data_IF_742798621754
#
_entry.id   IF_742798621754
#
_cell.length_a   1.000
_cell.length_b   1.000
_cell.length_c   1.000
_cell.angle_alpha   90.00
_cell.angle_beta   90.00
_cell.angle_gamma   90.00
#
_symmetry.space_group_name_H-M   'P 1'
#
loop_
_entity.id
_entity.type
_entity.pdbx_description
1 polymer ?
#
# COMPACT_ATOMS: atom_id res chain seq x y z
N UNK A 1 -4.75 -10.72 -21.36
CA UNK A 1 -5.08 -9.74 -20.94
C UNK A 1 -5.67 -10.06 -19.70
N UNK A 2 -4.67 -10.04 -18.57
CA UNK A 2 -5.11 -10.47 -16.98
C UNK A 2 -4.02 -9.45 -16.06
N UNK A 3 -4.90 -8.35 -16.03
CA UNK A 3 -4.64 -7.35 -14.71
C UNK A 3 -5.44 -6.74 -14.07
N UNK A 4 -5.99 -7.86 -13.09
CA UNK A 4 -6.80 -7.22 -12.10
C UNK A 4 -6.72 -8.56 -11.00
N UNK A 5 -5.82 -8.91 -9.90
CA UNK A 5 -5.83 -9.29 -8.66
C UNK A 5 -5.13 -8.15 -7.58
N UNK A 6 -5.39 -7.30 -7.30
CA UNK A 6 -5.40 -6.94 -5.85
C UNK A 6 -6.01 -5.43 -5.68
N UNK A 7 -6.92 -5.31 -5.32
CA UNK A 7 -8.14 -4.18 -4.95
C UNK A 7 -9.29 -4.25 -6.58
N UNK A 8 -9.90 -5.35 -6.23
CA UNK A 8 -11.34 -5.50 -6.17
C UNK A 8 -12.35 -6.59 -5.97
N UNK A 9 -12.45 -5.47 -4.65
CA UNK A 9 -13.96 -5.29 -3.68
C UNK A 9 -14.11 -4.01 -3.13
N UNK A 10 -15.11 -3.23 -3.98
CA UNK A 10 -16.51 -3.63 -4.13
C UNK A 10 -16.51 -2.46 -4.98
N UNK A 11 -17.76 -2.40 -6.00
CA UNK A 11 -18.00 -1.04 -6.95
C UNK A 11 -19.01 -1.81 -6.74
N UNK A 12 -19.68 -0.45 -5.74
CA UNK A 12 -21.33 0.53 -5.50
C UNK A 12 -21.63 1.10 -4.37
N UNK A 13 -21.79 2.52 -4.83
CA UNK A 13 -22.89 3.11 -3.58
C UNK A 13 -22.52 4.59 -3.78
N UNK A 14 -23.60 4.96 -4.84
CA UNK A 14 -24.37 5.96 -5.36
C UNK A 14 -25.92 5.82 -4.45
N UNK A 15 -25.45 7.15 -3.74
CA UNK A 15 -27.03 7.34 -2.62
C UNK A 15 -27.26 7.47 -1.80
N UNK A 16 -27.09 8.69 -1.30
CA UNK A 16 -27.84 9.39 -0.06
C UNK A 16 -27.93 8.41 1.20
N UNK A 17 -26.78 8.57 1.95
CA UNK A 17 -26.75 7.90 2.95
C UNK A 17 -25.49 7.20 3.76
N UNK A 18 -24.38 7.70 3.56
CA UNK A 18 -23.06 7.85 3.84
C UNK A 18 -21.96 6.47 3.80
N UNK A 19 -22.54 6.00 2.82
CA UNK A 19 -21.70 4.72 2.15
C UNK A 19 -20.65 5.02 1.30
N UNK A 20 -19.06 4.82 2.37
CA UNK A 20 -17.80 5.45 1.71
C UNK A 20 -16.97 4.38 2.02
N UNK A 21 -15.72 4.31 1.17
CA UNK A 21 -14.72 3.85 0.69
C UNK A 21 -13.93 4.78 0.26
N UNK A 22 -12.91 4.97 1.29
CA UNK A 22 -11.83 6.04 1.52
C UNK A 22 -10.45 5.58 1.64
N UNK A 23 -9.60 5.85 1.03
CA UNK A 23 -7.99 5.65 0.97
C UNK A 23 -6.98 7.27 1.25
N UNK A 24 -6.53 6.68 2.19
CA UNK A 24 -5.96 7.85 2.63
C UNK A 24 -4.20 7.50 2.91
N UNK A 25 -3.56 8.58 1.68
CA UNK A 25 -2.09 8.40 1.92
C UNK A 25 -1.09 8.97 2.69
N UNK A 26 -0.17 8.74 3.39
CA UNK A 26 1.19 9.51 4.35
C UNK A 26 2.45 8.58 3.83
N UNK A 27 3.18 8.90 3.20
CA UNK A 27 4.60 9.11 2.49
C UNK A 27 5.65 9.90 3.28
N UNK A 28 6.74 9.17 3.73
CA UNK A 28 7.84 10.03 3.96
C UNK A 28 8.87 8.94 3.73
N UNK A 29 9.38 10.60 3.05
CA UNK A 29 10.79 9.79 2.33
C UNK A 29 11.56 10.33 3.43
N UNK A 30 12.95 9.31 3.24
CA UNK A 30 14.49 9.98 4.31
C UNK A 30 15.10 9.58 3.31
N UNK A 31 16.73 9.62 3.96
CA UNK A 31 17.90 9.93 2.79
C UNK A 31 17.76 9.00 1.88
N UNK A 32 17.29 7.24 2.54
CA UNK A 32 17.86 5.71 2.29
C UNK A 32 16.62 4.69 1.87
N UNK A 33 15.74 5.38 2.85
CA UNK A 33 13.98 4.98 2.90
C UNK A 33 13.61 5.85 2.40
N UNK A 34 11.97 4.85 2.74
CA UNK A 34 10.78 5.72 2.54
C UNK A 34 9.68 4.32 3.17
N UNK A 35 8.98 4.96 3.84
CA UNK A 35 7.51 4.52 4.56
C UNK A 35 6.65 4.64 3.69
N UNK A 36 5.16 4.32 2.89
CA UNK A 36 4.15 4.98 3.03
C UNK A 36 3.01 3.98 3.73
N UNK A 37 2.50 4.83 4.60
CA UNK A 37 0.92 4.27 5.26
C UNK A 37 -0.21 4.57 4.62
N UNK A 38 -0.81 3.62 4.30
CA UNK A 38 -2.34 3.68 3.92
C UNK A 38 -3.32 3.23 5.26
N UNK A 39 -4.30 4.37 4.99
CA UNK A 39 -5.20 4.47 5.74
C UNK A 39 -6.57 3.66 4.96
N UNK A 40 -7.33 2.78 5.12
CA UNK A 40 -8.57 2.37 4.32
C UNK A 40 -9.46 2.51 5.23
N UNK A 41 -10.69 3.23 4.69
CA UNK A 41 -11.94 2.89 5.29
C UNK A 41 -13.01 2.31 4.51
N UNK A 42 -14.13 1.47 5.47
CA UNK A 42 -15.44 1.23 5.16
C UNK A 42 -16.56 1.68 5.94
N UNK A 43 -17.62 2.36 5.20
CA UNK A 43 -18.86 3.06 6.11
C UNK A 43 -20.16 2.52 5.60
N UNK A 44 -20.71 2.28 5.89
CA UNK A 44 -22.45 2.06 5.83
C UNK A 44 -22.62 0.47 4.91
N UNK A 45 -22.96 0.64 3.90
CA UNK A 45 -23.15 -0.65 2.80
C UNK A 45 -21.73 -1.13 2.65
N UNK A 46 -20.66 0.00 2.57
CA UNK A 46 -18.93 -0.54 2.15
C UNK A 46 -18.89 -1.36 3.32
N UNK A 47 -18.95 -1.65 4.53
CA UNK A 47 -18.68 -2.17 5.90
C UNK A 47 -19.24 -3.42 5.89
N UNK A 48 -20.67 -3.40 5.42
CA UNK A 48 -21.05 -4.71 5.92
C UNK A 48 -20.40 -5.64 4.39
N UNK A 49 -20.10 -5.46 3.30
CA UNK A 49 -19.43 -5.67 2.14
C UNK A 49 -18.48 -6.38 2.23
N UNK A 50 -17.52 -5.45 3.18
CA UNK A 50 -16.25 -5.80 3.63
C UNK A 50 -16.45 -7.29 4.71
N UNK A 51 -17.44 -7.09 5.36
CA UNK A 51 -17.20 -8.00 6.52
C UNK A 51 -17.65 -9.48 5.28
N UNK A 52 -18.58 -8.96 4.64
CA UNK A 52 -19.31 -10.56 4.04
C UNK A 52 -18.36 -11.19 3.26
N UNK A 53 -16.86 -9.84 2.43
CA UNK A 53 -16.18 -10.71 2.33
C UNK A 53 -15.35 -11.47 2.76
N UNK A 54 -14.97 -11.03 3.78
CA UNK A 54 -13.94 -12.10 5.14
C UNK A 54 -14.91 -13.24 5.38
N UNK A 55 -16.04 -13.21 5.85
CA UNK A 55 -16.88 -14.41 6.37
C UNK A 55 -17.17 -15.29 5.45
N UNK A 56 -17.60 -14.88 4.01
CA UNK A 56 -17.97 -15.45 2.48
C UNK A 56 -16.59 -16.17 2.24
N UNK A 57 -15.05 -15.40 1.76
CA UNK A 57 -14.19 -15.62 1.04
C UNK A 57 -13.16 -16.53 1.48
N UNK A 58 -12.85 -16.28 3.35
CA UNK A 58 -12.04 -16.24 3.84
C UNK A 58 -12.55 -17.57 4.97
N UNK A 59 -13.85 -17.66 5.43
CA UNK A 59 -14.27 -18.02 6.59
C UNK A 59 -15.43 -19.05 6.22
N UNK A 60 -16.24 -19.25 7.22
CA UNK A 60 -17.02 -20.74 7.40
C UNK A 60 -18.79 -19.80 6.60
N UNK A 61 -18.69 -19.01 6.20
CA UNK A 61 -20.19 -18.19 5.77
C UNK A 61 -21.13 -18.60 6.67
N UNK A 62 -21.28 -18.06 7.83
CA UNK A 62 -22.16 -18.25 8.90
C UNK A 62 -22.60 -16.74 9.12
N UNK A 63 -22.32 -15.59 8.28
CA UNK A 63 -22.95 -14.42 8.69
C UNK A 63 -22.10 -13.91 10.19
N UNK A 64 -21.26 -14.27 10.53
CA UNK A 64 -20.15 -13.81 11.60
C UNK A 64 -19.08 -13.79 10.94
N UNK A 65 -18.08 -12.33 11.08
CA UNK A 65 -16.99 -12.89 11.27
C UNK A 65 -16.47 -13.11 12.48
N UNK A 66 -15.54 -13.98 12.66
CA UNK A 66 -14.47 -14.25 14.05
C UNK A 66 -13.56 -13.79 14.21
N UNK A 67 -12.35 -13.97 14.91
CA UNK A 67 -11.45 -13.13 15.07
C UNK A 67 -10.29 -13.74 14.25
N UNK A 68 -9.96 -15.62 14.21
CA UNK A 68 -9.74 -16.43 12.96
C UNK A 68 -9.40 -15.59 11.64
N UNK A 69 -10.86 -15.61 11.31
CA UNK A 69 -11.32 -15.39 9.91
C UNK A 69 -10.33 -13.84 9.65
N UNK A 70 -10.39 -13.09 10.46
CA UNK A 70 -10.00 -11.67 10.47
C UNK A 70 -8.39 -11.72 10.44
N UNK A 71 -8.07 -13.16 11.35
CA UNK A 71 -6.23 -13.60 10.72
C UNK A 71 -5.78 -13.84 9.58
N UNK A 72 -6.94 -14.80 9.21
CA UNK A 72 -6.92 -15.01 7.67
C UNK A 72 -7.09 -14.12 7.36
N UNK A 73 -7.44 -13.28 7.11
CA UNK A 73 -7.88 -12.05 5.92
C UNK A 73 -6.88 -10.79 6.07
N UNK A 74 -5.93 -10.88 7.41
CA UNK A 74 -4.90 -9.64 7.29
C UNK A 74 -3.89 -10.60 6.71
N UNK A 75 -3.46 -12.04 6.70
CA UNK A 75 -2.62 -12.67 6.47
C UNK A 75 -2.50 -12.57 4.67
N UNK A 76 -3.78 -13.27 4.49
CA UNK A 76 -3.55 -13.14 2.39
C UNK A 76 -3.87 -11.25 2.13
N UNK A 77 -4.20 -10.40 2.90
CA UNK A 77 -3.93 -8.95 2.72
C UNK A 77 -2.68 -8.51 2.86
N UNK A 78 -1.86 -8.75 3.30
CA UNK A 78 -0.32 -8.81 3.47
C UNK A 78 0.17 -8.95 2.16
N UNK A 79 -0.38 -10.55 2.01
CA UNK A 79 0.52 -11.41 0.89
C UNK A 79 0.10 -10.82 -0.48
N UNK A 80 -0.96 -10.29 -0.62
CA UNK A 80 -1.37 -9.96 -1.65
C UNK A 80 -1.11 -8.53 -2.60
N UNK A 81 -1.22 -7.95 -1.27
CA UNK A 81 -0.32 -6.56 -1.22
C UNK A 81 0.93 -6.68 -1.73
N UNK A 82 1.91 -7.13 -1.20
CA UNK A 82 2.94 -7.53 -1.25
C UNK A 82 3.46 -7.77 -2.84
N UNK A 83 2.93 -9.21 -2.85
CA UNK A 83 2.74 -9.68 -4.66
C UNK A 83 2.20 -8.81 -5.64
N UNK A 84 1.42 -7.70 -5.30
CA UNK A 84 1.31 -6.48 -6.51
C UNK A 84 2.06 -5.62 -6.65
N UNK A 85 2.88 -4.99 -5.12
CA UNK A 85 4.40 -4.45 -5.40
C UNK A 85 5.29 -5.18 -6.13
N UNK A 86 5.61 -6.46 -5.44
CA UNK A 86 6.55 -6.76 -6.11
C UNK A 86 6.45 -7.05 -7.63
N UNK A 87 5.23 -7.08 -8.51
CA UNK A 87 4.66 -7.14 -9.83
C UNK A 87 4.91 -5.66 -10.31
N UNK A 88 4.33 -4.64 -9.72
CA UNK A 88 4.47 -3.47 -10.48
C UNK A 88 4.77 -2.41 -9.23
N UNK A 89 6.19 -1.84 -9.06
CA UNK A 89 6.63 -1.38 -8.14
C UNK A 89 6.03 0.44 -8.29
N UNK A 90 5.24 0.39 -7.10
CA UNK A 90 4.51 1.83 -7.02
C UNK A 90 5.29 2.87 -6.89
N UNK A 91 6.57 3.00 -6.84
CA UNK A 91 7.40 3.73 -6.73
C UNK A 91 8.76 3.96 -7.66
N UNK A 92 9.40 4.94 -8.03
CA UNK A 92 10.10 5.38 -9.05
C UNK A 92 11.09 6.58 -8.52
N UNK A 93 12.47 6.24 -8.62
CA UNK A 93 13.61 7.64 -8.54
C UNK A 93 14.53 7.76 -9.92
N UNK A 94 14.43 8.60 -10.43
CA UNK A 94 14.58 9.72 -11.84
C UNK A 94 14.19 8.45 -13.01
N UNK A 95 12.66 8.35 -12.84
CA UNK A 95 12.10 7.51 -13.52
C UNK A 95 12.26 6.05 -13.94
N UNK A 96 13.64 5.47 -12.86
CA UNK A 96 13.57 3.75 -12.63
C UNK A 96 13.35 3.41 -11.64
N UNK A 97 13.27 2.36 -11.61
CA UNK A 97 12.93 1.01 -10.34
C UNK A 97 14.30 0.59 -10.03
N UNK A 98 15.53 0.50 -10.53
CA UNK A 98 15.98 -0.32 -10.30
C UNK A 98 17.26 0.08 -8.72
N UNK A 99 16.75 1.21 -8.17
CA UNK A 99 17.41 0.92 -7.12
C UNK A 99 16.33 1.64 -5.76
N UNK A 100 15.49 0.87 -5.70
CA UNK A 100 14.27 0.53 -5.20
C UNK A 100 13.96 -0.38 -4.44
N UNK A 101 13.92 -0.80 -3.50
CA UNK A 101 13.52 -2.54 -3.18
C UNK A 101 12.24 -1.99 -1.97
N UNK A 102 11.70 -2.91 -1.97
CA UNK A 102 10.36 -3.35 -0.69
C UNK A 102 11.15 -4.07 -0.13
N UNK A 103 10.99 -3.48 1.59
CA UNK A 103 11.78 -4.13 2.75
C UNK A 103 10.38 -4.89 3.29
N UNK A 104 9.57 -4.46 3.02
CA UNK A 104 8.40 -5.15 4.41
C UNK A 104 6.72 -4.40 3.69
N UNK A 105 6.22 -5.19 4.35
CA UNK A 105 4.53 -4.85 3.78
C UNK A 105 3.98 -5.33 5.42
N UNK A 106 3.09 -4.57 5.89
CA UNK A 106 2.22 -4.56 6.95
C UNK A 106 1.12 -4.49 6.79
N UNK A 107 -0.02 -5.60 7.49
CA UNK A 107 -1.31 -5.11 7.25
C UNK A 107 -1.29 -5.10 8.38
N UNK A 108 -3.10 -4.47 8.89
CA UNK A 108 -3.26 -4.17 10.19
C UNK A 108 -4.79 -4.12 9.98
N UNK A 109 -5.82 -5.55 9.98
CA UNK A 109 -7.19 -5.59 9.65
C UNK A 109 -8.07 -5.09 11.16
N UNK A 110 -8.49 -3.90 11.13
CA UNK A 110 -9.82 -3.36 12.18
C UNK A 110 -10.05 -4.49 13.16
N UNK A 111 -10.18 -4.58 14.72
CA UNK A 111 -10.75 -5.42 15.22
C UNK A 111 -12.02 -5.12 15.05
N UNK A 112 -12.69 -3.75 14.52
CA UNK A 112 -13.91 -3.77 14.44
C UNK A 112 -14.61 -4.35 13.22
N UNK A 113 -13.80 -5.32 12.43
CA UNK A 113 -14.18 -6.01 11.46
C UNK A 113 -15.22 -7.41 12.33
N UNK A 114 -14.96 -8.19 13.55
CA UNK A 114 -15.10 -8.95 13.84
C UNK A 114 -16.94 -8.58 14.21
N UNK A 115 -17.54 -9.69 14.32
CA UNK A 115 -18.72 -9.64 14.67
C UNK A 115 -20.10 -9.86 13.59
N UNK A 116 -21.10 -9.23 13.71
CA UNK A 116 -22.17 -9.73 12.52
C UNK A 116 -21.83 -9.26 11.08
N UNK A 117 -22.09 -9.60 10.18
CA UNK A 117 -22.01 -9.25 8.84
C UNK A 117 -22.59 -7.99 8.67
N UNK A 118 -23.61 -8.06 8.71
CA UNK A 118 -24.78 -7.12 9.01
C UNK A 118 -24.68 -5.65 10.09
N UNK A 119 -23.46 -5.56 10.47
CA UNK A 119 -23.28 -4.32 11.16
C UNK A 119 -22.82 -3.30 9.76
N UNK A 120 -22.96 -1.99 10.42
CA UNK A 120 -22.50 -0.95 9.31
C UNK A 120 -21.70 -0.02 10.10
N UNK A 121 -21.48 -1.09 11.13
CA UNK A 121 -20.05 0.43 11.97
C UNK A 121 -18.87 0.36 11.04
N UNK A 122 -18.25 1.31 11.49
CA UNK A 122 -16.95 1.63 10.40
C UNK A 122 -16.16 0.69 11.03
N UNK A 123 -14.85 0.64 9.67
CA UNK A 123 -13.91 -0.18 9.40
C UNK A 123 -12.71 0.53 9.07
N UNK A 124 -11.41 0.58 9.67
CA UNK A 124 -10.35 1.76 9.52
C UNK A 124 -8.92 0.47 9.45
N UNK A 125 -8.86 -0.12 8.51
CA UNK A 125 -7.45 -0.75 8.49
C UNK A 125 -6.46 -0.09 8.12
N UNK A 126 -5.19 -0.23 8.22
CA UNK A 126 -4.09 0.07 7.94
C UNK A 126 -3.41 -0.65 7.76
N UNK A 127 -2.23 0.12 6.43
CA UNK A 127 -1.21 -1.02 5.58
C UNK A 127 0.01 0.10 5.56
N UNK A 128 0.97 -0.88 5.84
CA UNK A 128 2.44 -0.13 5.71
C UNK A 128 3.33 -0.62 4.49
N UNK A 129 3.87 -0.42 3.74
CA UNK A 129 4.98 -0.55 3.21
C UNK A 129 6.32 0.45 3.74
N UNK A 130 7.49 -0.38 3.52
CA UNK A 130 9.12 0.49 3.83
C UNK A 130 9.56 0.04 2.19
N UNK A 131 10.37 0.80 2.42
CA UNK A 131 11.35 1.13 0.83
C UNK A 131 12.54 1.01 0.99
N UNK A 132 13.26 0.71 0.58
CA UNK A 132 14.90 0.86 0.58
C UNK A 132 15.38 1.93 -0.62
N UNK A 133 16.09 2.55 -0.70
CA UNK A 133 16.73 3.12 -2.01
C UNK A 133 18.48 2.53 -2.00
N UNK A 134 18.82 2.58 -3.10
CA UNK A 134 20.09 2.06 -3.17
C UNK A 134 20.94 3.13 -2.76
N UNK A 135 20.52 4.62 -3.29
CA UNK A 135 20.88 6.43 -3.85
C UNK A 135 20.42 7.07 -2.83
N UNK A 136 21.14 8.01 -1.95
CA UNK A 136 20.42 8.95 -1.39
C UNK A 136 19.71 10.37 -2.05
N UNK A 137 18.09 10.15 -1.61
CA UNK A 137 17.38 10.69 -2.05
C UNK A 137 17.69 12.45 -2.45
N UNK A 138 18.76 12.81 -2.04
CA UNK A 138 19.38 14.33 -2.17
C UNK A 138 19.76 14.15 -3.53
N UNK A 139 20.25 13.20 -3.97
CA UNK A 139 21.03 13.31 -5.30
C UNK A 139 19.67 13.12 -6.16
N UNK A 140 18.45 12.82 -6.50
CA UNK A 140 17.48 12.37 -6.89
C UNK A 140 16.90 13.68 -7.82
N UNK A 141 16.81 13.76 -9.08
CA UNK A 141 16.06 14.64 -9.31
C UNK A 141 14.26 14.50 -9.53
N UNK A 142 14.22 13.52 -9.10
CA UNK A 142 12.84 13.21 -9.46
C UNK A 142 12.46 11.85 -8.63
N UNK A 143 11.10 11.72 -7.45
CA UNK A 143 10.49 10.52 -7.33
C UNK A 143 9.03 10.40 -8.04
N UNK A 144 9.03 9.84 -8.42
CA UNK A 144 7.05 9.07 -8.96
C UNK A 144 6.43 8.30 -7.69
N UNK A 145 4.93 8.33 -7.68
CA UNK A 145 4.57 7.83 -6.90
C UNK A 145 3.36 7.01 -7.67
N UNK A 146 2.93 5.86 -7.82
CA UNK A 146 1.11 5.17 -7.98
C UNK A 146 0.68 4.86 -6.92
N UNK A 147 -0.81 5.97 -6.68
CA UNK A 147 -1.65 5.73 -6.02
C UNK A 147 -3.18 5.29 -6.58
N UNK A 148 -3.97 5.22 -5.86
CA UNK A 148 -5.22 5.59 -6.26
C UNK A 148 -5.73 6.79 -6.60
N UNK A 149 -6.83 6.71 -7.88
CA UNK A 149 -7.28 7.89 -8.54
C UNK A 149 -8.06 8.49 -7.43
N UNK A 150 -7.93 10.29 -7.17
CA UNK A 150 -8.76 11.10 -5.93
C UNK A 150 -8.37 10.36 -4.52
N UNK A 151 -7.89 10.01 -4.61
CA UNK A 151 -7.18 9.65 -3.12
C UNK A 151 -6.19 10.52 -2.82
N UNK A 152 -6.21 11.03 -1.33
CA UNK A 152 -5.71 12.24 -0.83
C UNK A 152 -4.17 11.58 -0.37
N UNK A 153 -3.38 12.26 -0.44
CA UNK A 153 -1.65 12.15 -0.19
C UNK A 153 -1.36 13.25 0.41
N UNK A 154 -0.55 12.82 1.50
CA UNK A 154 0.74 13.78 2.15
C UNK A 154 2.00 13.09 2.34
N UNK A 155 2.99 14.20 1.39
CA UNK A 155 4.39 13.79 0.85
C UNK A 155 5.50 14.51 1.83
N UNK A 156 6.26 13.74 2.55
CA UNK A 156 7.05 14.79 3.36
C UNK A 156 8.47 14.34 3.14
N UNK A 157 8.77 15.14 2.70
CA UNK A 157 10.61 14.91 2.33
C UNK A 157 11.58 15.24 3.01
N UNK A 158 13.03 14.69 3.00
CA UNK A 158 13.71 14.45 4.22
C UNK A 158 14.24 15.93 4.09
N UNK A 159 14.77 16.67 5.51
CA UNK A 159 15.65 17.69 5.14
C UNK A 159 16.75 18.12 4.37
N UNK A 160 16.65 19.20 3.79
CA UNK A 160 17.80 19.34 2.84
C UNK A 160 17.40 18.86 1.50
N UNK A 161 16.12 18.20 1.05
CA UNK A 161 15.25 18.21 -0.21
C UNK A 161 14.26 19.03 -0.63
N UNK A 162 14.46 19.81 -1.30
CA UNK A 162 13.49 20.74 -1.62
C UNK A 162 12.11 20.48 -3.05
N UNK A 163 11.20 20.15 -2.89
CA UNK A 163 9.99 20.25 -4.15
C UNK A 163 9.87 21.25 -4.74
N UNK A 164 10.57 21.72 -5.90
CA UNK A 164 10.89 22.09 -7.03
C UNK A 164 8.88 22.96 -7.69
N UNK A 165 8.86 21.22 -8.24
CA UNK A 165 7.39 21.30 -8.83
C UNK A 165 7.11 20.45 -8.48
N UNK A 166 5.58 19.79 -8.66
CA UNK A 166 4.80 18.50 -8.99
C UNK A 166 4.13 18.35 -10.10
N UNK A 167 3.33 16.80 -10.46
CA UNK A 167 2.72 16.62 -11.64
C UNK A 167 1.76 15.81 -11.07
N UNK A 168 0.86 15.22 -11.60
CA UNK A 168 0.03 14.17 -11.79
C UNK A 168 -1.01 14.85 -10.56
N UNK A 169 -0.93 15.97 -9.16
CA UNK A 169 -1.81 16.30 -8.33
C UNK A 169 -2.40 17.45 -8.39
N UNK A 170 -4.03 17.01 -8.04
CA UNK A 170 -5.05 17.96 -7.62
C UNK A 170 -5.11 18.70 -6.25
N UNK A 171 -5.27 20.17 -6.08
CA UNK A 171 -5.47 20.98 -5.09
C UNK A 171 -4.05 20.65 -4.24
N UNK A 172 -3.14 20.77 -4.78
CA UNK A 172 -1.58 21.03 -4.22
C UNK A 172 -1.74 21.96 -2.99
N UNK A 173 -1.20 21.90 -2.06
CA UNK A 173 -0.41 22.29 -1.09
C UNK A 173 0.71 22.42 -1.17
N UNK A 174 1.64 23.16 -0.49
CA UNK A 174 3.07 22.90 0.02
C UNK A 174 3.38 23.76 0.90
N UNK A 175 3.84 22.67 1.97
CA UNK A 175 4.87 24.11 3.21
C UNK A 175 6.25 23.46 2.92
N UNK A 176 6.95 24.66 3.24
CA UNK A 176 8.69 24.40 3.44
C UNK A 176 8.79 25.16 4.78
N UNK A 177 9.12 24.35 5.30
CA UNK A 177 9.99 24.70 6.80
C UNK A 177 11.25 24.34 7.28
N UNK A 178 11.74 23.06 7.89
CA UNK A 178 13.23 22.67 7.90
C UNK A 178 12.98 21.45 6.98
N UNK A 179 11.37 21.22 6.56
CA UNK A 179 11.80 19.97 5.57
C UNK A 179 10.41 20.19 4.20
N UNK A 180 10.42 19.86 3.18
CA UNK A 180 9.07 19.92 1.73
C UNK A 180 7.74 19.32 2.74
N UNK A 181 6.68 19.83 2.65
CA UNK A 181 5.94 19.39 2.97
C UNK A 181 4.79 19.18 1.54
N UNK A 182 4.06 17.97 1.02
CA UNK A 182 3.37 18.36 0.02
C UNK A 182 1.90 17.31 0.35
N UNK A 183 1.19 18.14 0.11
CA UNK A 183 -0.56 17.56 0.41
C UNK A 183 -1.24 18.15 -0.91
N UNK A 184 -1.82 17.00 -1.78
CA UNK A 184 -3.31 17.03 -2.58
C UNK A 184 -4.13 15.84 -2.32
N UNK A 185 -4.35 15.52 -3.77
CA UNK A 185 -5.02 14.27 -4.24
C UNK A 185 -4.53 13.72 -5.88
N UNK A 186 -3.93 12.53 -5.46
CA UNK A 186 -3.83 11.90 -6.95
C UNK A 186 -4.21 12.03 -7.96
N UNK A 187 -4.06 12.83 -9.32
CA UNK A 187 -4.55 12.80 -10.12
C UNK A 187 -5.22 11.88 -10.64
N UNK A 188 -6.65 11.40 -11.16
CA UNK A 188 -6.77 10.34 -12.22
C UNK A 188 -6.11 9.99 -13.70
N UNK A 189 -5.62 9.24 -13.77
CA UNK A 189 -5.17 8.50 -15.16
C UNK A 189 -6.37 8.01 -15.37
N UNK A 190 -6.89 6.81 -14.71
CA UNK A 190 -8.18 6.45 -14.95
C UNK A 190 -8.97 6.18 -14.10
N UNK A 191 -9.83 5.85 -13.99
CA UNK A 191 -10.53 5.47 -12.99
C UNK A 191 -10.69 5.12 -11.78
N UNK A 192 -9.41 4.32 -11.72
CA UNK A 192 -8.62 3.84 -10.48
C UNK A 192 -7.49 3.86 -10.57
N UNK A 193 -6.70 4.65 -11.47
CA UNK A 193 -5.08 4.46 -11.21
C UNK A 193 -5.08 6.37 -11.16
N UNK A 194 -3.70 6.80 -10.71
CA UNK A 194 -3.50 7.97 -10.50
C UNK A 194 -1.69 8.18 -10.02
N UNK A 195 -1.10 9.10 -10.47
CA UNK A 195 0.52 9.09 -10.29
C UNK A 195 1.04 10.25 -10.04
N UNK A 196 1.81 10.19 -8.90
CA UNK A 196 2.19 11.77 -8.67
C UNK A 196 3.60 11.78 -9.07
N UNK A 197 3.92 12.94 -9.45
CA UNK A 197 5.71 12.90 -9.81
C UNK A 197 5.91 14.32 -9.04
N UNK A 198 7.27 14.46 -8.15
CA UNK A 198 7.81 15.73 -7.50
C UNK A 198 9.12 15.35 -8.32
N UNK A 199 9.42 16.60 -8.69
CA UNK A 199 10.59 17.30 -8.73
C UNK A 199 11.48 17.29 -8.04
N UNK A 200 12.57 17.49 -7.52
CA UNK A 200 13.51 17.64 -6.46
C UNK A 200 14.92 18.34 -6.66
N UNK A 201 14.90 19.43 -5.97
CA UNK A 201 16.15 19.87 -5.94
C UNK A 201 16.84 19.96 -4.43
N UNK A 202 18.20 20.29 -4.19
CA UNK A 202 19.19 20.45 -3.19
C UNK A 202 18.75 21.22 -2.80
N UNK A 203 18.42 21.40 -1.15
CA UNK A 203 18.09 22.59 -0.81
C UNK A 203 19.92 22.75 -0.02
N UNK A 204 20.11 24.40 -0.41
CA UNK A 204 21.36 24.68 -0.40
C UNK A 204 21.69 25.20 0.69
N UNK A 205 20.68 25.51 1.92
CA UNK A 205 20.49 26.40 3.02
C UNK A 205 20.58 25.56 4.33
N UNK A 206 19.96 24.05 4.16
CA UNK A 206 20.33 22.96 4.78
C UNK A 206 22.02 22.77 5.11
N UNK A 207 22.30 22.88 6.11
CA UNK A 207 24.02 22.59 6.36
C UNK A 207 23.72 20.93 6.99
N UNK A 208 23.77 20.09 6.07
CA UNK A 208 23.98 18.60 7.26
C UNK A 208 25.17 18.81 8.66
N UNK A 209 25.10 18.34 9.34
CA UNK A 209 25.93 18.97 10.34
C UNK A 209 27.02 17.54 10.18
N UNK A 210 28.67 17.84 10.07
CA UNK A 210 29.57 17.48 10.01
C UNK A 210 29.46 16.34 11.25
N UNK A 211 29.50 15.18 10.73
CA UNK A 211 30.26 14.49 11.49
C UNK A 211 31.33 13.92 11.83
N UNK A 212 31.95 15.00 12.78
CA UNK A 212 33.77 15.03 12.71
C UNK A 212 33.97 13.78 13.65
N UNK A 213 34.11 12.44 12.72
CA UNK A 213 34.70 11.66 12.93
C UNK A 213 36.97 11.99 13.33
N UNK A 214 36.75 13.04 14.40
CA UNK A 214 38.58 12.73 14.69
C UNK A 214 39.00 11.72 14.84
N UNK A 215 39.55 11.41 13.68
CA UNK A 215 40.72 10.19 13.98
C UNK A 215 41.65 10.17 14.94
N UNK A 216 41.16 9.87 16.17
CA UNK A 216 42.41 9.90 17.13
C UNK A 216 42.37 8.65 18.32
N UNK A 217 42.51 7.23 17.74
CA UNK A 217 43.21 6.23 17.91
C UNK A 217 44.31 5.41 17.24
N UNK A 218 45.09 5.64 17.60
CA UNK A 218 46.40 4.55 17.45
C UNK A 218 46.83 3.43 17.68
N UNK A 219 46.37 2.63 16.88
CA UNK A 219 46.81 0.62 16.17
C UNK A 219 46.35 -0.20 17.95
N UNK A 220 47.15 -1.42 17.30
CA UNK A 220 45.98 -1.97 16.71
C UNK A 220 46.13 -3.83 17.35
N UNK A 221 45.22 -4.34 17.36
CA UNK A 221 44.49 -5.70 18.46
C UNK A 221 43.75 -6.64 17.35
N UNK A 222 44.29 -8.44 17.03
CA UNK A 222 43.84 -8.66 16.21
C UNK A 222 42.87 -9.39 15.88
N UNK A 223 43.08 -9.12 13.65
CA UNK A 223 41.70 -9.67 13.29
C UNK A 223 41.51 -11.50 13.87
N UNK A 224 40.56 -11.85 14.33
CA UNK A 224 39.28 -13.23 14.43
C UNK A 224 38.61 -12.69 13.08
N UNK A 225 38.86 -14.03 12.10
CA UNK A 225 38.09 -14.25 11.00
C UNK A 225 36.59 -14.97 11.69
N UNK A 226 35.52 -14.05 11.39
CA UNK A 226 34.40 -14.92 11.69
C UNK A 226 33.55 -15.40 9.92
N UNK A 227 34.19 -16.18 9.04
CA UNK A 227 33.48 -16.94 8.03
C UNK A 227 31.82 -17.20 8.74
N UNK A 228 30.92 -16.34 8.01
CA UNK A 228 29.52 -16.86 8.24
C UNK A 228 29.07 -17.44 7.32
N UNK A 229 29.04 -18.99 7.46
CA UNK A 229 28.56 -19.66 6.29
C UNK A 229 26.94 -19.72 6.04
N UNK A 230 26.30 -19.29 5.24
CA UNK A 230 24.91 -19.51 5.22
C UNK A 230 24.35 -21.00 4.35
N UNK A 231 23.67 -21.57 5.24
CA UNK A 231 23.29 -22.97 4.94
C UNK A 231 21.96 -22.93 4.30
N UNK A 232 21.92 -23.06 3.03
CA UNK A 232 20.82 -23.52 2.29
C UNK A 232 19.83 -24.37 2.54
N UNK A 233 18.98 -23.88 2.97
CA UNK A 233 17.55 -24.92 3.62
C UNK A 233 16.23 -24.74 2.13
N UNK A 234 16.83 -25.91 1.59
CA UNK A 234 16.10 -26.76 0.66
C UNK A 234 14.88 -27.48 0.96
N UNK A 235 13.84 -26.83 0.87
CA UNK A 235 12.67 -27.95 0.87
C UNK A 235 11.12 -27.06 -0.08
N UNK A 236 11.27 -27.34 -1.49
CA UNK A 236 10.07 -27.19 -2.32
C UNK A 236 10.56 -29.04 -2.43
N UNK A 237 9.69 -30.01 -2.46
CA UNK A 237 8.54 -30.17 -3.68
C UNK A 237 7.51 -31.17 -3.45
N UNK A 238 6.66 -30.80 -3.29
CA UNK A 238 5.73 -31.28 -3.76
C UNK A 238 4.06 -31.28 -3.00
N UNK A 239 3.24 -30.50 -3.86
CA UNK A 239 2.19 -31.44 -3.89
C UNK A 239 1.33 -30.10 -4.86
N UNK A 240 1.44 -30.90 -6.71
CA UNK A 240 0.09 -30.07 -7.76
C UNK A 240 -0.73 -31.36 -7.75
N UNK A 241 -2.03 -30.71 -6.90
CA UNK A 241 -3.51 -31.07 -7.91
C UNK A 241 -4.57 -30.72 -6.85
N UNK A 242 -5.22 -29.72 -7.43
CA UNK A 242 -6.87 -29.26 -7.07
C UNK A 242 -7.80 -27.94 -6.73
N UNK A 243 -7.71 -27.25 -7.52
CA UNK A 243 -8.61 -26.65 -8.21
C UNK A 243 -9.23 -26.17 -9.27
N UNK A 244 -9.99 -27.42 -9.60
CA UNK A 244 -10.70 -27.01 -10.69
C UNK A 244 -12.42 -27.40 -10.31
N UNK A 245 -12.86 -26.72 -9.30
CA UNK A 245 -14.32 -26.37 -8.82
C UNK A 245 -15.08 -25.34 -8.17
N UNK A 246 -14.45 -24.19 -8.95
CA UNK A 246 -15.04 -22.47 -8.32
C UNK A 246 -15.23 -21.70 -9.53
N UNK A 247 -15.72 -22.17 -10.62
CA UNK A 247 -16.48 -21.42 -11.97
C UNK A 247 -18.02 -21.59 -11.89
N UNK A 248 -18.23 -22.79 -11.42
CA UNK A 248 -19.82 -22.24 -11.12
C UNK A 248 -20.93 -21.66 -10.68
N UNK A 249 -20.72 -21.44 -9.36
CA UNK A 249 -21.25 -20.98 -8.18
C UNK A 249 -21.09 -19.35 -8.70
N UNK A 250 -20.64 -18.60 -8.88
CA UNK A 250 -20.61 -17.33 -9.61
C UNK A 250 -21.01 -16.98 -10.37
N UNK A 251 -21.48 -18.20 -11.75
CA UNK A 251 -22.18 -17.28 -12.89
C UNK A 251 -23.45 -17.80 -12.38
N UNK A 252 -23.96 -18.29 -11.76
CA UNK A 252 -25.60 -18.74 -11.04
C UNK A 252 -25.96 -17.26 -10.30
N UNK A 253 -24.91 -16.82 -9.58
CA UNK A 253 -25.32 -15.89 -8.94
C UNK A 253 -25.51 -14.24 -9.95
N UNK A 254 -24.79 -14.47 -10.97
CA UNK A 254 -25.06 -13.33 -11.68
C UNK A 254 -26.50 -13.51 -12.67
N UNK A 255 -26.52 -14.70 -13.21
CA UNK A 255 -27.87 -15.21 -13.64
C UNK A 255 -28.91 -14.47 -12.99
N UNK A 256 -29.32 -15.02 -11.76
CA UNK A 256 -30.25 -14.68 -10.68
C UNK A 256 -30.14 -12.97 -10.61
N UNK A 257 -29.51 -12.54 -10.93
CA UNK A 257 -29.58 -10.88 -10.57
C UNK A 257 -29.91 -10.48 -11.74
N UNK A 258 -29.31 -10.58 -12.76
CA UNK A 258 -30.40 -10.22 -13.76
C UNK A 258 -31.70 -10.91 -14.27
N UNK A 259 -32.35 -12.19 -14.12
CA UNK A 259 -33.22 -12.52 -13.86
C UNK A 259 -34.02 -11.75 -13.34
N UNK A 260 -33.65 -11.25 -12.16
CA UNK A 260 -34.69 -10.67 -11.16
C UNK A 260 -34.52 -9.06 -11.14
N UNK A 261 -33.50 -8.37 -11.77
CA UNK A 261 -33.81 -6.67 -12.50
C UNK A 261 -34.74 -6.90 -13.73
N UNK A 262 -34.72 -7.84 -14.67
CA UNK A 262 -35.57 -8.03 -16.06
C UNK A 262 -36.75 -7.65 -15.17
N UNK A 263 -37.45 -8.26 -14.42
CA UNK A 263 -38.77 -8.88 -14.48
C UNK A 263 -39.69 -7.42 -13.32
N UNK A 264 -38.78 -6.50 -12.75
CA UNK A 264 -38.85 -5.29 -12.35
C UNK A 264 -39.24 -4.34 -13.26
N UNK A 265 -39.63 -3.86 -14.40
CA UNK A 265 -40.29 -3.12 -15.90
C UNK A 265 -41.29 -3.88 -15.82
#
# INVERSE_FOLDING_TARGET
MKLFLALVAIAMSAGTGSAAHLWVNNIAVNDYNMTWSYTETFTGADSIAYRVSIDSGLGNNDSFVSAWELLNADRETRKSLKSAIDKELDVRINNGTGGVEVLDVDSTLSPDAIGKTHSMDAIVNRYNVTYRFKENILNSSSIWFLGQANSPVTIVMPPGVDVVNSSGMNNVSKNVTNHSEIAGLFKGMTMDRGEVTLYLAKNTSYKVPEINVSSNVTSPVPTENLTMNFTKSTKEITSKARNATIIIAAVVIIILIYVFKVKRK
#
